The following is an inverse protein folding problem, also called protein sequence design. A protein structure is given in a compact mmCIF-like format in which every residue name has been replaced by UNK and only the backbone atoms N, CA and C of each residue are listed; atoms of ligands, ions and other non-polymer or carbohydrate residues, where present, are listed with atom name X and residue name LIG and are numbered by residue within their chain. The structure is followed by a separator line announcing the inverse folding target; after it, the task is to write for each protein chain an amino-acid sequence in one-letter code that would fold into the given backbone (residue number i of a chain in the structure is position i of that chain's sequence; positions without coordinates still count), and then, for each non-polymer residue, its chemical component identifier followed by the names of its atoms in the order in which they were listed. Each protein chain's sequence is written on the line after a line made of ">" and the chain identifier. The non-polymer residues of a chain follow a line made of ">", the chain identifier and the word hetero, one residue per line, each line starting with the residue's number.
data_IF_407315184398
#
_entry.id   IF_407315184398
#
_cell.length_a   1.000
_cell.length_b   1.000
_cell.length_c   1.000
_cell.angle_alpha   90.00
_cell.angle_beta   90.00
_cell.angle_gamma   90.00
#
_symmetry.space_group_name_H-M   'P 1'
#
loop_
_entity.id
_entity.type
_entity.pdbx_description
1 polymer ?
#
# COMPACT_ATOMS: atom_id res chain seq x y z
N UNK A 1 -23.11 17.78 16.58
CA UNK A 1 -22.07 16.02 16.51
C UNK A 1 -22.48 15.53 15.00
N UNK A 2 -22.17 16.16 14.08
CA UNK A 2 -22.60 15.48 12.82
C UNK A 2 -21.84 14.25 12.69
N UNK A 3 -22.97 13.19 12.40
CA UNK A 3 -22.68 11.99 11.75
C UNK A 3 -21.52 11.69 10.87
N UNK A 4 -20.13 11.44 10.88
CA UNK A 4 -19.48 11.38 9.50
C UNK A 4 -19.87 10.11 9.06
N UNK A 5 -20.53 9.09 9.69
CA UNK A 5 -20.68 7.55 8.83
C UNK A 5 -19.50 6.75 9.10
N UNK A 6 -18.39 7.06 10.43
CA UNK A 6 -17.59 6.32 10.96
C UNK A 6 -17.39 5.53 11.49
N UNK A 7 -16.96 4.26 11.80
CA UNK A 7 -16.94 3.60 12.96
C UNK A 7 -15.58 3.92 13.85
N UNK A 8 -15.53 3.33 15.11
CA UNK A 8 -14.38 3.79 15.86
C UNK A 8 -12.90 3.67 15.26
N UNK A 9 -13.15 2.91 13.89
CA UNK A 9 -11.68 2.84 13.68
C UNK A 9 -11.13 4.43 12.83
N UNK A 10 -12.44 4.94 12.01
CA UNK A 10 -12.23 6.15 11.83
C UNK A 10 -12.85 5.84 10.31
N UNK A 11 -13.25 4.48 10.04
CA UNK A 11 -13.42 4.07 8.69
C UNK A 11 -14.90 3.84 9.10
N UNK A 12 -15.70 4.17 7.09
CA UNK A 12 -16.96 4.15 6.78
C UNK A 12 -17.18 2.30 6.56
N UNK A 13 -18.43 2.78 6.34
CA UNK A 13 -19.25 0.93 5.31
C UNK A 13 -18.38 0.72 4.35
N UNK A 14 -18.37 -0.46 3.92
CA UNK A 14 -17.63 -0.90 2.88
C UNK A 14 -18.46 -1.17 1.62
N UNK A 15 -17.89 -0.27 0.82
CA UNK A 15 -18.16 -0.43 -0.93
C UNK A 15 -17.35 -1.40 -1.48
N UNK A 16 -17.86 -2.63 -2.17
CA UNK A 16 -17.31 -3.74 -2.81
C UNK A 16 -17.98 -3.44 -4.37
N UNK A 17 -16.90 -3.41 -5.27
CA UNK A 17 -17.31 -3.35 -7.05
C UNK A 17 -16.06 -4.35 -7.55
N UNK A 18 -16.63 -4.99 -8.18
CA UNK A 18 -15.82 -5.51 -8.99
C UNK A 18 -14.97 -4.62 -9.92
N UNK A 19 -13.99 -5.22 -10.64
CA UNK A 19 -12.46 -4.99 -11.80
C UNK A 19 -13.64 -4.25 -12.88
N UNK A 20 -14.48 -5.00 -13.12
CA UNK A 20 -15.22 -4.18 -14.50
C UNK A 20 -15.96 -3.47 -13.80
N UNK A 21 -16.24 -3.26 -12.88
CA UNK A 21 -17.50 -2.24 -12.42
C UNK A 21 -16.58 -0.99 -12.00
N UNK A 22 -15.23 -1.02 -11.69
CA UNK A 22 -14.42 0.13 -11.06
C UNK A 22 -14.61 0.65 -12.64
N UNK A 23 -14.07 0.02 -13.31
CA UNK A 23 -13.41 0.21 -15.45
C UNK A 23 -14.40 1.31 -15.66
N UNK A 24 -15.84 0.62 -15.67
CA UNK A 24 -17.14 1.33 -16.58
C UNK A 24 -17.35 2.57 -15.61
N UNK A 25 -17.09 2.59 -14.29
CA UNK A 25 -17.77 3.64 -13.73
C UNK A 25 -16.01 4.92 -13.52
N UNK A 26 -15.80 4.51 -13.44
CA UNK A 26 -13.81 5.29 -14.02
C UNK A 26 -14.50 5.75 -15.20
N UNK A 27 -14.70 4.92 -16.22
CA UNK A 27 -14.89 5.56 -17.51
C UNK A 27 -15.89 6.66 -17.73
N UNK A 28 -16.62 6.33 -16.90
CA UNK A 28 -18.13 6.87 -16.86
C UNK A 28 -18.16 8.63 -15.57
N UNK A 29 -17.62 8.50 -15.27
CA UNK A 29 -17.28 9.91 -14.13
C UNK A 29 -16.01 10.47 -15.04
N UNK A 30 -15.43 10.05 -16.15
CA UNK A 30 -14.30 10.88 -16.51
C UNK A 30 -13.03 11.09 -15.69
N UNK A 31 -12.62 10.41 -14.60
CA UNK A 31 -11.32 10.43 -13.80
C UNK A 31 -10.42 10.32 -14.49
N UNK A 32 -9.86 10.49 -15.68
CA UNK A 32 -8.18 10.45 -16.31
C UNK A 32 -7.76 8.96 -15.72
N UNK A 33 -6.72 9.45 -15.47
CA UNK A 33 -5.76 8.01 -15.73
C UNK A 33 -6.27 7.23 -14.17
N UNK A 34 -6.34 6.37 -14.00
CA UNK A 34 -6.52 5.28 -13.41
C UNK A 34 -5.41 4.69 -11.88
N UNK A 35 -5.04 5.14 -11.17
CA UNK A 35 -3.87 4.98 -10.51
C UNK A 35 -3.15 3.48 -10.90
N UNK A 36 -1.90 3.18 -10.97
CA UNK A 36 -1.47 1.92 -11.10
C UNK A 36 -1.13 1.22 -9.88
N UNK A 37 -1.79 1.26 -8.84
CA UNK A 37 -1.74 0.50 -7.51
C UNK A 37 -2.94 -0.42 -7.70
N UNK A 38 -3.78 0.80 -8.26
CA UNK A 38 -5.30 0.12 -8.41
C UNK A 38 -5.77 -0.36 -9.89
N UNK A 39 -5.07 -0.20 -11.01
CA UNK A 39 -5.17 -0.70 -12.00
C UNK A 39 -5.72 -1.95 -12.43
N UNK A 40 -6.97 -1.89 -12.83
CA UNK A 40 -7.58 -3.05 -13.61
C UNK A 40 -7.38 -3.24 -15.34
N UNK A 41 -7.62 -4.48 -15.69
CA UNK A 41 -8.29 -4.81 -17.23
C UNK A 41 -9.54 -3.99 -17.34
N UNK A 42 -9.64 -3.12 -18.97
CA UNK A 42 -10.60 -2.33 -19.61
C UNK A 42 -11.35 -3.37 -20.39
N UNK A 43 -12.02 -3.95 -20.50
CA UNK A 43 -12.17 -5.57 -21.31
C UNK A 43 -13.56 -4.85 -22.62
N UNK A 44 -13.60 -5.42 -24.11
CA UNK A 44 -14.29 -4.89 -24.52
C UNK A 44 -13.71 -4.28 -26.01
N UNK A 45 -13.01 -5.08 -27.03
CA UNK A 45 -12.29 -4.80 -28.10
C UNK A 45 -13.17 -3.70 -28.63
N UNK A 46 -13.97 -4.47 -29.36
CA UNK A 46 -14.97 -3.35 -29.82
C UNK A 46 -16.38 -2.40 -29.09
N UNK A 47 -16.90 -1.47 -29.68
CA UNK A 47 -18.07 -0.86 -29.06
C UNK A 47 -19.07 -1.47 -28.58
N UNK A 48 -19.45 -2.94 -29.57
CA UNK A 48 -20.35 -3.68 -29.09
C UNK A 48 -19.93 -4.33 -28.03
N UNK A 49 -19.38 -5.10 -28.21
CA UNK A 49 -18.71 -5.96 -26.63
C UNK A 49 -18.49 -4.69 -25.61
N UNK A 50 -18.27 -3.84 -25.17
CA UNK A 50 -18.09 -2.33 -24.61
C UNK A 50 -19.02 -2.64 -24.03
N UNK A 51 -20.20 -2.18 -24.78
CA UNK A 51 -21.46 -1.18 -24.72
C UNK A 51 -22.44 -2.82 -23.84
N UNK A 52 -22.11 -4.06 -24.12
CA UNK A 52 -22.74 -5.05 -23.35
C UNK A 52 -22.35 -5.32 -22.27
N UNK A 53 -21.37 -4.90 -22.55
CA UNK A 53 -20.66 -4.87 -20.75
C UNK A 53 -20.85 -3.96 -19.80
N UNK A 54 -20.91 -2.45 -20.04
CA UNK A 54 -21.31 -1.53 -19.33
C UNK A 54 -23.02 -1.34 -19.33
N UNK A 55 -23.73 -2.45 -20.07
CA UNK A 55 -25.20 -2.33 -19.74
C UNK A 55 -25.15 -3.26 -18.59
N UNK A 56 -24.47 -4.32 -18.67
CA UNK A 56 -24.64 -5.86 -17.18
C UNK A 56 -23.93 -5.01 -15.63
N UNK A 57 -23.00 -4.28 -15.97
CA UNK A 57 -22.23 -3.20 -14.92
C UNK A 57 -23.66 -2.36 -14.38
N UNK A 58 -24.46 -1.79 -15.14
CA UNK A 58 -25.46 -0.57 -14.74
C UNK A 58 -26.30 -1.46 -13.65
N UNK A 59 -26.68 -2.71 -14.60
CA UNK A 59 -27.52 -3.72 -13.56
C UNK A 59 -27.49 -4.33 -12.42
N UNK A 60 -26.05 -4.63 -12.49
CA UNK A 60 -25.56 -5.07 -11.13
C UNK A 60 -25.29 -4.06 -10.46
N UNK A 61 -25.17 -3.02 -10.63
CA UNK A 61 -25.21 -1.59 -9.33
C UNK A 61 -26.26 -1.40 -9.05
N UNK A 62 -27.40 -1.19 -9.76
CA UNK A 62 -29.01 -0.94 -9.82
C UNK A 62 -29.27 -2.09 -8.33
N UNK A 63 -29.13 -3.40 -8.92
CA UNK A 63 -29.30 -4.12 -8.05
C UNK A 63 -29.07 -5.02 -6.20
N UNK A 64 -27.79 -3.47 -6.34
CA UNK A 64 -27.42 -3.48 -5.27
C UNK A 64 -27.16 -2.32 -4.59
N UNK A 65 -28.18 -1.28 -5.11
CA UNK A 65 -28.61 0.14 -4.39
C UNK A 65 -27.66 1.05 -4.74
N UNK A 66 -26.31 0.99 -5.63
CA UNK A 66 -25.38 1.70 -5.78
C UNK A 66 -25.79 2.41 -7.00
N UNK A 67 -26.43 2.70 -7.35
CA UNK A 67 -27.26 3.49 -8.24
C UNK A 67 -27.41 3.22 -9.80
N UNK A 68 -27.47 4.46 -10.54
CA UNK A 68 -27.79 4.24 -12.47
C UNK A 68 -26.95 4.96 -12.88
N UNK A 69 -27.02 5.39 -14.17
CA UNK A 69 -25.86 6.13 -15.05
C UNK A 69 -25.82 7.40 -15.10
N UNK A 70 -27.32 8.15 -14.58
CA UNK A 70 -27.70 9.13 -14.12
C UNK A 70 -28.12 9.41 -12.84
N UNK A 71 -27.90 8.41 -12.04
CA UNK A 71 -27.99 8.69 -10.30
C UNK A 71 -27.03 7.44 -9.74
N UNK A 72 -25.87 8.19 -9.80
CA UNK A 72 -24.98 7.02 -8.56
C UNK A 72 -24.96 7.78 -7.49
N UNK A 73 -25.15 6.62 -6.45
CA UNK A 73 -24.50 6.94 -5.05
C UNK A 73 -23.46 8.08 -4.71
N UNK A 74 -24.21 9.27 -4.15
CA UNK A 74 -23.51 10.37 -3.68
C UNK A 74 -22.10 9.99 -2.64
N UNK A 75 -22.06 9.11 -2.03
CA UNK A 75 -21.02 8.59 -1.37
C UNK A 75 -19.72 7.74 -2.49
N UNK A 76 -20.71 6.88 -3.25
CA UNK A 76 -19.52 6.61 -4.37
C UNK A 76 -18.89 7.10 -5.55
N UNK A 77 -19.41 8.36 -5.79
CA UNK A 77 -19.17 9.21 -6.36
C UNK A 77 -17.68 10.13 -5.96
N UNK A 78 -18.03 10.49 -4.77
CA UNK A 78 -16.90 10.83 -3.75
C UNK A 78 -15.74 10.33 -3.52
N UNK A 79 -15.99 9.24 -3.04
CA UNK A 79 -14.97 8.00 -3.27
C UNK A 79 -13.91 7.87 -4.44
N UNK A 80 -14.36 7.32 -5.44
CA UNK A 80 -14.19 7.38 -6.64
C UNK A 80 -13.46 8.90 -7.33
N UNK A 81 -14.11 10.12 -6.81
CA UNK A 81 -13.16 11.04 -7.22
C UNK A 81 -12.49 11.40 -5.90
N UNK A 82 -11.93 11.24 -4.79
CA UNK A 82 -11.00 11.06 -3.93
C UNK A 82 -9.65 10.08 -4.43
N UNK A 83 -10.25 9.59 -5.03
CA UNK A 83 -9.25 8.11 -5.68
C UNK A 83 -8.52 8.95 -6.74
N UNK A 84 -8.78 9.45 -7.68
CA UNK A 84 -8.54 9.83 -8.64
C UNK A 84 -7.34 10.74 -8.44
N UNK A 85 -7.71 11.97 -7.52
CA UNK A 85 -6.98 13.14 -7.56
C UNK A 85 -6.81 13.59 -6.01
N UNK A 86 -6.57 12.59 -5.03
CA UNK A 86 -5.94 13.04 -4.19
C UNK A 86 -4.81 14.23 -3.31
N UNK A 87 -5.18 14.78 -2.89
CA UNK A 87 -3.64 15.76 -2.11
C UNK A 87 -2.88 14.61 -1.86
N UNK A 88 -3.04 13.82 -0.99
CA UNK A 88 -2.02 13.02 0.13
C UNK A 88 -2.56 11.29 -0.27
N UNK A 89 -1.58 10.76 -0.25
CA UNK A 89 -1.44 9.01 -0.81
C UNK A 89 -0.68 8.38 -0.14
N UNK A 90 -0.91 7.67 0.67
CA UNK A 90 -0.39 6.56 0.85
C UNK A 90 -0.65 4.91 -0.03
N UNK A 91 0.53 4.65 -0.75
CA UNK A 91 0.33 2.73 -1.64
C UNK A 91 0.56 2.12 -1.09
N UNK A 92 0.26 0.68 -1.07
CA UNK A 92 0.86 -0.51 -0.49
C UNK A 92 0.72 -1.57 -1.71
N UNK A 93 1.38 -2.55 -1.44
CA UNK A 93 1.69 -3.78 -2.60
C UNK A 93 2.20 -4.86 -1.20
N UNK A 94 1.03 -5.84 -1.46
CA UNK A 94 1.44 -6.86 0.22
C UNK A 94 1.09 -8.04 -0.48
N UNK A 95 1.26 -8.91 0.15
CA UNK A 95 1.13 -10.44 0.25
C UNK A 95 1.20 -10.86 1.74
N UNK A 96 -0.11 -11.03 2.06
CA UNK A 96 -0.40 -11.52 3.76
C UNK A 96 -1.51 -12.84 3.32
N UNK A 97 -0.69 -14.16 2.64
CA UNK A 97 -1.49 -15.44 2.41
C UNK A 97 -2.16 -14.92 0.86
N UNK A 98 -2.34 -13.54 0.65
CA UNK A 98 -2.66 -13.27 -0.87
C UNK A 98 -2.36 -12.09 -1.14
N UNK A 99 -2.38 -11.89 -2.34
CA UNK A 99 -2.06 -10.61 -2.85
C UNK A 99 -3.22 -9.45 -3.00
N UNK A 100 -2.75 -8.42 -1.88
CA UNK A 100 -3.38 -7.75 -1.75
C UNK A 100 -2.89 -6.04 -1.96
N UNK A 101 -3.29 -4.88 -2.91
CA UNK A 101 -3.04 -4.01 -2.80
C UNK A 101 -3.93 -2.73 -2.60
N UNK A 102 -3.49 -1.75 -1.95
CA UNK A 102 -4.08 -0.52 -1.60
C UNK A 102 -3.73 0.69 -1.82
N UNK A 103 -4.75 1.74 -1.51
CA UNK A 103 -4.44 3.06 -1.62
C UNK A 103 -5.39 3.62 -0.54
N UNK A 104 -4.34 4.39 0.24
CA UNK A 104 -5.32 5.37 1.18
C UNK A 104 -5.12 6.89 1.09
N UNK A 105 -5.90 7.77 0.69
CA UNK A 105 -6.19 8.79 0.14
C UNK A 105 -6.84 9.89 0.56
N UNK A 106 -6.47 10.96 0.53
CA UNK A 106 -7.09 12.36 0.73
C UNK A 106 -6.97 13.19 0.29
N UNK A 107 -8.22 14.25 0.40
CA UNK A 107 -8.42 15.70 0.38
C UNK A 107 -8.66 16.24 1.88
N UNK A 108 -7.52 17.23 2.24
CA UNK A 108 -8.46 18.07 3.52
C UNK A 108 -8.76 16.39 4.54
N UNK A 109 -10.31 16.95 5.10
CA UNK A 109 -10.61 16.00 6.14
C UNK A 109 -11.37 14.68 5.23
N UNK A 110 -11.82 14.66 4.69
CA UNK A 110 -12.51 13.22 3.51
C UNK A 110 -10.92 12.74 3.03
N UNK A 111 -11.40 11.16 3.39
CA UNK A 111 -10.49 10.33 2.92
C UNK A 111 -11.32 9.34 2.46
N UNK A 112 -9.88 8.09 1.45
CA UNK A 112 -10.80 6.51 1.07
C UNK A 112 -9.61 5.95 1.38
N UNK A 113 -9.83 4.55 1.69
CA UNK A 113 -9.14 3.69 1.71
C UNK A 113 -9.85 2.41 1.23
N UNK A 114 -9.19 2.15 -0.31
CA UNK A 114 -9.08 1.43 -1.16
C UNK A 114 -8.56 0.16 -1.45
N UNK A 115 -9.06 -1.10 -1.16
CA UNK A 115 -8.08 -1.93 -1.13
C UNK A 115 -8.51 -3.11 -2.57
N UNK A 116 -7.43 -3.73 -3.31
CA UNK A 116 -7.85 -4.77 -4.38
C UNK A 116 -7.77 -5.63 -4.18
N UNK A 117 -7.78 -7.06 -3.77
CA UNK A 117 -7.76 -8.55 -4.02
C UNK A 117 -8.54 -9.03 -4.54
N UNK A 118 -7.71 -10.00 -5.85
CA UNK A 118 -7.99 -10.24 -7.24
C UNK A 118 -8.83 -9.41 -8.28
N UNK A 119 -10.15 -9.72 -8.40
CA UNK A 119 -10.79 -8.94 -9.07
C UNK A 119 -11.70 -8.38 -8.30
N UNK A 120 -11.61 -8.01 -7.02
CA UNK A 120 -12.47 -7.42 -5.95
C UNK A 120 -11.77 -6.22 -5.42
N UNK A 121 -12.76 -5.18 -5.93
CA UNK A 121 -11.97 -3.81 -4.71
C UNK A 121 -13.42 -3.50 -3.87
N UNK A 122 -12.69 -2.77 -2.66
CA UNK A 122 -13.78 -2.82 -1.58
C UNK A 122 -12.96 -1.08 -0.84
N UNK A 123 -13.94 -0.32 -0.96
CA UNK A 123 -13.88 1.30 -0.91
C UNK A 123 -14.44 1.37 0.49
N UNK A 124 -13.50 2.38 1.47
CA UNK A 124 -14.31 2.68 2.53
C UNK A 124 -13.88 4.38 2.82
N UNK A 125 -14.97 4.96 3.10
CA UNK A 125 -15.09 6.48 3.56
C UNK A 125 -13.85 6.14 4.53
N UNK A 126 -12.87 7.70 5.21
CA UNK A 126 -11.86 7.31 5.90
C UNK A 126 -11.38 8.95 6.69
N UNK A 127 -11.32 9.36 7.59
CA UNK A 127 -11.12 10.39 7.74
C UNK A 127 -9.38 10.64 7.39
N UNK A 128 -9.07 11.56 7.04
CA UNK A 128 -7.92 12.39 6.21
C UNK A 128 -7.10 12.54 6.72
N UNK A 129 -7.02 12.83 8.15
CA UNK A 129 -5.84 12.75 9.24
C UNK A 129 -5.46 11.51 9.59
N UNK A 130 -5.96 10.23 9.22
CA UNK A 130 -5.55 9.30 10.18
C UNK A 130 -5.15 8.16 8.70
N UNK A 131 -4.77 8.66 7.56
CA UNK A 131 -4.63 7.84 6.48
C UNK A 131 -2.96 6.91 6.50
N UNK A 132 -2.30 7.08 7.52
CA UNK A 132 -1.27 6.37 7.97
C UNK A 132 -1.64 5.23 9.00
N UNK A 133 -3.21 5.56 9.53
CA UNK A 133 -3.15 4.08 10.09
C UNK A 133 -4.48 3.41 9.13
N UNK A 134 -4.56 4.18 8.60
CA UNK A 134 -5.87 3.21 7.58
C UNK A 134 -5.03 2.23 6.71
N UNK A 135 -4.44 2.77 5.79
CA UNK A 135 -2.93 2.04 5.34
C UNK A 135 -2.59 0.85 6.10
N UNK A 136 -2.29 1.08 7.37
CA UNK A 136 -1.48 0.03 8.04
C UNK A 136 -2.13 -0.97 8.34
N UNK A 137 -4.18 -0.94 8.59
CA UNK A 137 -4.75 -1.77 8.99
C UNK A 137 -5.56 -2.67 8.29
N UNK A 138 -4.44 -2.86 6.82
CA UNK A 138 -4.85 -4.10 6.34
C UNK A 138 -4.08 -5.20 6.27
N UNK A 139 -2.95 -4.82 7.16
CA UNK A 139 -1.92 -5.70 7.99
C UNK A 139 -2.61 -6.61 8.90
N UNK A 140 -2.74 -8.05 9.14
CA UNK A 140 -2.68 -8.92 10.32
C UNK A 140 -1.86 -8.34 11.41
N UNK A 141 -2.63 -8.17 12.39
CA UNK A 141 -1.05 -7.29 14.56
C UNK A 141 -0.24 -8.61 13.84
N UNK A 142 1.18 -7.88 14.24
CA UNK A 142 1.90 -9.13 14.08
C UNK A 142 2.55 -8.27 16.01
N UNK A 143 3.22 -9.64 16.26
CA UNK A 143 4.66 -9.08 17.26
C UNK A 143 5.70 -8.61 16.46
N UNK A 144 6.74 -7.47 16.59
CA UNK A 144 8.46 -7.34 16.99
C UNK A 144 8.89 -8.69 16.73
N UNK A 145 9.99 -8.90 16.04
CA UNK A 145 10.82 -10.12 16.05
C UNK A 145 11.63 -9.89 17.11
N UNK A 146 12.10 -10.94 17.58
CA UNK A 146 13.98 -10.88 18.09
C UNK A 146 15.18 -10.06 17.54
N UNK A 147 15.76 -9.65 17.89
CA UNK A 147 16.79 -9.15 17.50
C UNK A 147 16.92 -7.52 17.70
N UNK A 148 18.17 -7.53 17.13
CA UNK A 148 18.58 -5.40 16.83
C UNK A 148 18.55 -5.24 15.86
N UNK A 149 18.54 -3.72 15.41
CA UNK A 149 18.54 -3.01 14.06
C UNK A 149 20.01 -3.22 13.71
N UNK A 150 20.11 -3.88 12.35
CA UNK A 150 21.10 -4.06 11.69
C UNK A 150 21.53 -3.27 10.50
N UNK A 151 22.37 -2.21 10.03
CA UNK A 151 22.26 -1.71 9.10
C UNK A 151 23.62 -1.57 8.54
N UNK A 152 23.83 -1.82 6.73
CA UNK A 152 24.62 -2.41 6.01
C UNK A 152 24.63 -1.96 4.83
N UNK A 153 26.15 -1.80 3.71
CA UNK A 153 25.56 -1.56 2.55
C UNK A 153 24.18 -2.51 1.78
N UNK A 154 23.67 -1.98 0.64
CA UNK A 154 22.29 -2.27 0.25
C UNK A 154 23.22 -3.42 -0.60
N UNK A 155 24.68 -3.14 -1.53
CA UNK A 155 25.06 -4.26 -2.34
C UNK A 155 25.59 -5.07 -1.60
N UNK A 156 26.09 -5.35 -0.07
CA UNK A 156 26.65 -6.39 0.59
C UNK A 156 25.30 -7.49 0.93
N UNK A 157 24.29 -6.92 1.19
CA UNK A 157 23.06 -7.37 1.56
C UNK A 157 22.28 -8.15 0.47
N UNK A 158 22.11 -7.30 -0.95
CA UNK A 158 21.97 -7.90 -2.00
C UNK A 158 22.53 -9.01 -2.65
N UNK A 159 24.16 -8.83 -2.53
CA UNK A 159 24.97 -9.61 -2.58
C UNK A 159 25.06 -11.29 -2.11
N UNK A 160 24.99 -11.03 -0.84
CA UNK A 160 24.44 -12.30 0.71
C UNK A 160 23.40 -12.69 0.60
N UNK A 161 22.12 -11.99 0.35
CA UNK A 161 20.72 -12.65 -0.54
C UNK A 161 20.99 -13.78 -1.76
N UNK A 162 21.68 -13.19 -2.55
CA UNK A 162 21.91 -13.64 -4.40
C UNK A 162 22.45 -14.70 -4.04
N UNK A 163 23.75 -15.13 -3.37
CA UNK A 163 24.58 -16.10 -3.33
C UNK A 163 24.32 -17.29 -2.19
N UNK A 164 22.95 -16.92 -1.32
CA UNK A 164 22.31 -17.97 -0.49
C UNK A 164 21.69 -18.48 -0.92
N UNK A 165 21.64 -19.66 -0.69
CA UNK A 165 20.69 -20.80 -1.11
C UNK A 165 19.85 -21.69 0.33
N UNK A 166 20.88 -21.43 1.65
CA UNK A 166 20.06 -21.70 2.86
C UNK A 166 20.63 -20.29 3.77
N UNK A 167 19.77 -20.30 4.71
CA UNK A 167 20.34 -19.13 6.05
C UNK A 167 22.04 -19.36 6.61
N UNK A 168 22.06 -20.61 6.49
CA UNK A 168 23.69 -20.54 6.78
C UNK A 168 24.63 -19.87 5.87
N UNK A 169 24.14 -19.99 4.39
CA UNK A 169 25.21 -19.78 3.18
C UNK A 169 25.09 -18.16 3.48
N UNK A 170 23.92 -17.78 4.05
CA UNK A 170 23.55 -15.63 3.94
C UNK A 170 24.58 -15.26 5.15
N UNK A 171 24.43 -15.89 6.17
CA UNK A 171 25.48 -15.81 7.37
C UNK A 171 26.91 -15.82 7.11
N UNK A 172 27.01 -16.45 6.41
CA UNK A 172 28.84 -16.81 6.14
C UNK A 172 28.92 -15.86 4.65
N UNK A 173 28.40 -15.79 3.78
CA UNK A 173 28.46 -14.67 2.85
C UNK A 173 28.63 -12.96 3.51
N UNK A 174 27.12 -13.14 4.43
CA UNK A 174 27.49 -11.38 5.02
C UNK A 174 29.20 -11.34 5.83
N UNK A 175 29.54 -12.08 6.77
CA UNK A 175 30.92 -11.78 7.27
C UNK A 175 32.08 -11.97 6.19
N UNK A 176 31.77 -12.93 5.36
CA UNK A 176 32.85 -12.68 4.15
C UNK A 176 32.69 -11.13 3.93
N UNK A 177 31.74 -10.71 3.19
CA UNK A 177 31.40 -9.29 3.33
C UNK A 177 31.80 -8.03 4.60
N UNK A 178 32.37 -8.24 5.90
CA UNK A 178 32.90 -8.04 6.44
C UNK A 178 31.70 -7.18 7.46
N UNK A 179 30.33 -7.70 7.51
CA UNK A 179 29.87 -7.82 8.68
C UNK A 179 30.00 -8.53 9.70
N UNK A 180 30.06 -7.70 11.32
CA UNK A 180 30.18 -8.42 12.91
C UNK A 180 29.24 -9.69 12.52
N UNK A 181 30.08 -10.17 13.59
CA UNK A 181 29.32 -11.60 13.73
C UNK A 181 28.42 -11.57 14.62
N UNK A 182 27.69 -10.30 15.54
CA UNK A 182 26.70 -10.46 16.11
C UNK A 182 25.42 -9.77 15.05
N UNK A 183 25.83 -9.30 14.11
CA UNK A 183 24.98 -8.45 12.99
C UNK A 183 24.71 -9.77 12.22
N UNK A 184 25.51 -10.39 11.72
CA UNK A 184 25.25 -11.65 10.86
C UNK A 184 24.23 -12.60 11.62
N UNK A 185 24.76 -12.91 12.82
CA UNK A 185 23.99 -13.89 13.90
C UNK A 185 22.26 -13.07 13.69
N UNK A 186 22.54 -12.05 14.04
CA UNK A 186 21.21 -11.31 14.37
C UNK A 186 20.55 -11.03 12.98
N UNK A 187 21.01 -11.09 11.29
CA UNK A 187 20.39 -10.99 10.14
C UNK A 187 19.79 -12.84 10.18
N UNK A 188 20.70 -13.43 10.33
CA UNK A 188 20.05 -14.82 10.41
C UNK A 188 19.37 -15.30 10.53
N UNK A 189 18.89 -14.21 12.14
CA UNK A 189 17.71 -14.53 12.64
C UNK A 189 16.27 -13.85 12.56
N UNK A 190 16.50 -12.65 12.25
CA UNK A 190 15.56 -12.14 11.74
C UNK A 190 14.80 -12.35 9.81
N UNK A 191 16.30 -13.12 8.81
CA UNK A 191 16.12 -13.14 8.11
C UNK A 191 15.06 -15.13 7.71
N UNK A 192 14.50 -15.18 8.77
CA UNK A 192 13.81 -16.74 8.45
C UNK A 192 13.20 -17.00 7.19
N UNK A 193 12.05 -17.72 6.75
CA UNK A 193 11.09 -18.13 5.97
C UNK A 193 9.97 -17.03 6.08
N UNK A 194 9.77 -16.35 4.66
CA UNK A 194 8.61 -15.11 4.97
C UNK A 194 7.44 -15.63 4.91
N UNK A 195 6.46 -15.52 5.48
CA UNK A 195 5.30 -15.56 5.95
C UNK A 195 4.49 -14.50 5.00
N UNK A 196 4.67 -12.79 5.39
CA UNK A 196 4.12 -11.92 4.86
C UNK A 196 4.78 -10.90 4.08
N UNK A 197 4.90 -10.35 3.31
CA UNK A 197 6.00 -9.04 3.26
C UNK A 197 4.96 -8.09 1.99
N UNK A 198 5.91 -6.67 2.29
CA UNK A 198 5.50 -6.02 1.62
C UNK A 198 5.63 -4.20 1.34
N UNK A 199 5.30 -3.59 0.88
CA UNK A 199 5.65 -2.45 0.60
C UNK A 199 4.84 -1.46 0.43
N UNK A 200 5.25 -0.43 1.43
CA UNK A 200 4.22 0.58 0.95
C UNK A 200 5.60 2.12 0.60
N UNK A 201 4.23 3.15 0.13
CA UNK A 201 5.29 4.38 -0.61
C UNK A 201 4.39 5.57 -0.10
N UNK A 202 4.29 6.35 -0.19
CA UNK A 202 3.57 8.10 0.13
C UNK A 202 4.09 8.79 -1.05
N UNK A 203 2.90 9.72 -1.66
CA UNK A 203 2.99 10.67 -2.43
C UNK A 203 1.97 11.52 -2.19
N UNK A 204 2.13 13.46 -2.41
CA UNK A 204 1.71 14.15 -2.53
C UNK A 204 0.93 14.95 -3.67
N UNK A 205 0.28 15.78 -3.66
CA UNK A 205 0.13 17.21 -4.28
C UNK A 205 0.74 18.39 -4.13
N UNK A 206 1.95 19.04 -5.05
CA UNK A 206 2.00 20.45 -4.48
C UNK A 206 1.35 21.02 -5.09
N UNK A 207 1.26 22.46 -4.95
CA UNK A 207 0.42 23.43 -4.73
C UNK A 207 0.56 23.72 -6.01
N UNK A 208 1.23 23.39 -7.54
CA UNK A 208 0.43 23.19 -8.45
C UNK A 208 -0.43 22.19 -9.59
N UNK A 209 -0.52 20.92 -8.51
CA UNK A 209 -1.15 19.97 -8.52
C UNK A 209 -0.46 18.77 -9.25
N UNK A 210 1.01 18.53 -9.68
CA UNK A 210 1.72 18.13 -9.38
C UNK A 210 1.66 16.42 -8.69
N UNK A 211 1.47 15.42 -8.77
CA UNK A 211 2.45 14.49 -8.41
C UNK A 211 3.00 14.37 -8.08
N UNK A 212 3.52 14.28 -6.74
CA UNK A 212 5.52 14.06 -5.96
C UNK A 212 5.11 13.05 -5.58
N UNK A 213 5.92 12.06 -5.99
CA UNK A 213 6.43 10.72 -5.01
C UNK A 213 7.09 10.35 -4.23
N UNK A 214 7.27 10.69 -3.21
CA UNK A 214 7.88 10.25 -1.74
C UNK A 214 9.21 9.30 -2.15
N UNK A 215 10.54 10.04 -2.66
CA UNK A 215 11.68 9.10 -2.41
C UNK A 215 11.99 7.89 -2.11
N UNK A 216 11.25 7.49 -1.16
CA UNK A 216 11.47 6.33 0.02
C UNK A 216 9.89 5.09 0.04
N UNK A 217 10.50 4.26 0.34
CA UNK A 217 9.38 2.82 0.68
C UNK A 217 9.81 2.64 1.88
N UNK A 218 8.92 2.12 2.43
CA UNK A 218 8.80 1.55 3.48
C UNK A 218 8.57 -0.13 3.61
N UNK A 219 9.38 -0.96 3.58
CA UNK A 219 9.19 -2.74 3.46
C UNK A 219 9.09 -3.01 4.99
N UNK A 220 8.20 -4.27 4.24
CA UNK A 220 8.03 -5.14 5.89
C UNK A 220 8.10 -6.39 5.73
N UNK A 221 8.45 -7.58 6.51
CA UNK A 221 8.25 -8.43 6.43
C UNK A 221 8.27 -9.63 7.31
N UNK A 222 7.12 -10.25 7.78
CA UNK A 222 6.56 -11.26 9.13
C UNK A 222 7.02 -12.63 8.49
N UNK A 223 8.47 -13.46 9.75
CA UNK A 223 8.20 -14.98 10.05
C UNK A 223 7.57 -14.90 10.85
N UNK A 224 8.01 -16.70 10.73
CA UNK A 224 7.16 -17.37 12.39
C UNK A 224 7.96 -16.35 13.62
N UNK A 225 9.19 -15.90 13.99
CA UNK A 225 9.57 -15.33 14.94
C UNK A 225 9.45 -13.88 15.25
N UNK A 226 8.47 -13.13 13.92
CA UNK A 226 7.63 -11.72 14.33
C UNK A 226 7.88 -10.74 13.25
N UNK A 227 7.51 -9.89 13.47
CA UNK A 227 7.50 -8.53 12.54
C UNK A 227 8.63 -8.24 12.10
N UNK A 228 9.39 -7.47 10.89
CA UNK A 228 10.44 -6.44 10.83
C UNK A 228 10.13 -5.79 9.71
N UNK A 229 11.59 -4.82 10.11
CA UNK A 229 10.66 -3.63 8.64
C UNK A 229 12.10 -3.68 8.39
N UNK A 230 12.39 -3.08 6.80
CA UNK A 230 13.33 -2.98 6.15
C UNK A 230 13.15 -1.74 5.44
N UNK A 231 14.11 -0.98 5.71
CA UNK A 231 14.47 -0.01 5.22
C UNK A 231 15.63 0.79 4.23
N UNK A 232 15.32 1.10 3.08
CA UNK A 232 16.37 1.60 1.99
C UNK A 232 16.83 3.00 1.70
N UNK A 233 17.82 3.25 2.14
CA UNK A 233 17.98 5.13 1.75
C UNK A 233 19.40 5.22 1.18
N UNK A 234 19.23 5.87 -0.06
CA UNK A 234 20.48 6.19 -0.30
C UNK A 234 20.99 7.39 0.29
N UNK A 235 22.59 7.96 0.46
CA UNK A 235 23.10 8.75 0.82
C UNK A 235 23.73 10.29 -0.07
N UNK A 236 23.91 10.90 0.15
CA UNK A 236 24.46 12.44 -0.52
C UNK A 236 25.43 11.40 -1.73
N UNK A 237 26.17 10.71 -0.89
CA UNK A 237 27.26 10.34 -2.12
C UNK A 237 26.79 8.89 -3.29
N UNK A 238 25.55 8.88 -2.90
CA UNK A 238 24.89 7.51 -4.14
C UNK A 238 25.24 6.47 -3.41
N UNK A 239 26.19 5.80 -2.00
CA UNK A 239 25.65 4.44 -1.37
C UNK A 239 24.43 4.83 -1.43
N UNK A 240 23.46 3.35 -1.19
CA UNK A 240 22.53 2.69 -0.39
C UNK A 240 23.03 1.64 0.67
N UNK A 241 22.24 2.31 1.86
CA UNK A 241 21.85 1.83 2.77
C UNK A 241 20.84 0.78 3.14
N UNK A 242 20.78 -0.42 3.80
CA UNK A 242 19.69 -1.04 3.82
C UNK A 242 19.69 -1.23 5.72
N UNK A 243 18.55 -0.97 5.94
CA UNK A 243 18.65 -1.30 7.46
C UNK A 243 17.40 -2.17 7.73
N UNK A 244 17.48 -3.30 8.61
CA UNK A 244 16.68 -4.26 9.29
C UNK A 244 16.48 -4.15 10.74
N UNK A 245 15.27 -4.12 11.31
CA UNK A 245 15.08 -3.83 12.43
C UNK A 245 14.09 -4.95 13.04
N UNK A 246 13.40 -5.38 13.88
CA UNK A 246 11.91 -5.81 14.35
C UNK A 246 11.06 -4.42 14.69
N UNK A 247 10.22 -4.86 14.13
CA UNK A 247 9.19 -3.67 13.97
C UNK A 247 7.57 -4.62 14.45
N UNK A 248 7.10 -3.76 15.51
CA UNK A 248 5.45 -4.00 15.54
C UNK A 248 4.84 -2.72 15.11
N UNK A 249 3.32 -2.97 15.44
CA UNK A 249 2.54 -1.94 14.96
C UNK A 249 2.94 -0.70 14.90
N UNK A 250 3.38 -0.41 16.26
CA UNK A 250 3.33 1.29 17.05
C UNK A 250 4.89 1.74 16.01
N UNK A 251 5.97 0.80 15.53
CA UNK A 251 6.98 1.23 14.30
C UNK A 251 6.76 1.68 13.23
N UNK A 252 6.00 0.34 12.51
CA UNK A 252 5.30 0.85 11.39
C UNK A 252 4.84 1.98 11.55
N UNK A 253 3.48 2.34 12.07
CA UNK A 253 3.14 3.28 12.25
C UNK A 253 3.57 4.54 11.98
N UNK A 254 4.41 4.67 13.03
CA UNK A 254 5.32 5.88 13.01
C UNK A 254 6.34 6.33 11.51
N UNK A 255 6.99 5.00 11.02
CA UNK A 255 7.24 5.33 9.90
C UNK A 255 6.69 5.59 8.65
N UNK A 256 5.37 4.74 8.69
CA UNK A 256 4.19 5.42 7.53
C UNK A 256 3.78 7.06 7.57
N UNK A 257 3.79 6.75 8.90
CA UNK A 257 3.40 8.64 9.63
C UNK A 257 4.69 9.96 8.54
N UNK A 258 6.24 9.04 9.14
CA UNK A 258 6.81 9.93 8.51
C UNK A 258 7.12 10.28 6.79
N UNK A 259 6.54 8.75 6.23
CA UNK A 259 6.31 8.86 4.75
C UNK A 259 5.45 9.78 4.24
N UNK A 260 4.56 9.35 5.31
CA UNK A 260 3.11 10.60 4.78
C UNK A 260 3.59 11.78 4.93
N UNK A 261 4.23 12.19 5.82
CA UNK A 261 4.77 13.87 6.04
C UNK A 261 5.64 14.49 5.28
N UNK A 262 6.92 13.59 4.85
CA UNK A 262 7.75 13.94 3.89
C UNK A 262 7.17 14.55 2.91
N UNK A 263 6.56 13.78 1.84
CA UNK A 263 5.10 13.62 0.70
C UNK A 263 4.51 15.23 1.20
N UNK A 264 3.89 15.92 2.11
CA UNK A 264 3.42 17.13 2.41
C UNK A 264 4.54 18.22 2.06
N UNK A 265 5.84 18.05 2.32
CA UNK A 265 6.98 19.21 2.51
C UNK A 265 6.84 19.20 0.71
N UNK A 266 6.83 19.10 -0.59
CA UNK A 266 7.10 19.17 -1.76
C UNK A 266 5.75 19.93 -2.32
#
# INVERSE_FOLDING_TARGET
>A
MFDTGLDETGLGEAITLTALEFDVLWEHLDLGDMPLILKVPSPGRTNTERALLVERVWESLEARGLGRSVSLSPELVTLLRLIARPLRELDGRLWVGRSVRLLAAATDDAGVLATQEGDTLTLRSADGLGLPRHALSVLPPATAGPGHSVTLPSKDFEGAARDATAPKDFEASLRRRGLRDVDADALRTMIGDVLRQGQFGGAARDKWGRRIRTPRVISFFDTEAGRYLQVRRTEANGEAWTTISPADHRRLLHHLTELHAEGATH
#
